data_IF_540746517125
#
_entry.id   IF_540746517125
#
_cell.length_a   1.000
_cell.length_b   1.000
_cell.length_c   1.000
_cell.angle_alpha   90.00
_cell.angle_beta   90.00
_cell.angle_gamma   90.00
#
_symmetry.space_group_name_H-M   'P 1'
#
loop_
_entity.id
_entity.type
_entity.pdbx_description
1 polymer ?
#
# COMPACT_ATOMS: atom_id res chain seq x y z
N UNK A 1 21.21 28.27 -33.01
CA UNK A 1 19.63 27.82 -32.37
C UNK A 1 18.96 26.17 -32.08
N UNK A 2 19.05 26.34 -31.06
CA UNK A 2 18.94 24.99 -30.50
C UNK A 2 17.36 24.81 -31.03
N UNK A 3 17.53 23.72 -31.66
CA UNK A 3 16.35 23.21 -32.28
C UNK A 3 15.68 21.99 -30.91
N UNK A 4 14.95 22.92 -29.58
CA UNK A 4 14.35 21.44 -28.92
C UNK A 4 13.03 20.54 -29.72
N UNK A 5 13.81 19.44 -29.87
CA UNK A 5 13.32 18.09 -30.24
C UNK A 5 12.08 18.28 -29.29
N UNK A 6 10.92 18.81 -29.00
CA UNK A 6 9.71 18.09 -27.60
C UNK A 6 9.33 16.84 -29.00
N UNK A 7 9.97 15.75 -28.70
CA UNK A 7 9.70 14.20 -29.46
C UNK A 7 8.22 14.09 -28.45
N UNK A 8 7.36 14.01 -28.92
CA UNK A 8 5.96 13.74 -28.73
C UNK A 8 5.72 12.21 -28.35
N UNK A 9 6.51 12.05 -27.22
CA UNK A 9 6.56 10.52 -27.08
C UNK A 9 5.16 10.34 -26.38
N UNK A 10 4.29 9.14 -27.30
CA UNK A 10 3.66 8.20 -26.42
C UNK A 10 3.75 8.11 -24.99
N UNK A 11 2.35 7.75 -24.56
CA UNK A 11 2.06 7.66 -22.71
C UNK A 11 3.24 6.21 -22.82
N UNK A 12 3.06 5.39 -23.96
CA UNK A 12 3.54 3.92 -23.22
C UNK A 12 5.48 4.11 -23.49
N UNK A 13 5.77 4.72 -24.44
CA UNK A 13 7.06 5.64 -24.56
C UNK A 13 7.52 5.94 -23.22
N UNK A 14 6.85 7.07 -22.69
CA UNK A 14 7.17 7.76 -21.76
C UNK A 14 7.07 6.88 -20.52
N UNK A 15 6.15 5.80 -20.32
CA UNK A 15 6.22 5.08 -18.99
C UNK A 15 7.12 3.65 -19.35
N UNK A 16 7.97 3.60 -20.68
CA UNK A 16 8.90 2.76 -20.53
C UNK A 16 10.24 3.33 -20.33
N UNK A 17 10.72 4.57 -20.84
CA UNK A 17 11.65 5.51 -20.80
C UNK A 17 11.96 5.85 -18.80
N UNK A 18 10.61 6.30 -18.37
CA UNK A 18 10.56 5.86 -16.51
C UNK A 18 10.70 5.19 -16.22
N UNK A 19 10.24 4.05 -16.62
CA UNK A 19 10.83 2.43 -15.63
C UNK A 19 12.20 2.04 -16.20
N UNK A 20 12.62 2.97 -17.18
CA UNK A 20 14.09 2.84 -17.83
C UNK A 20 14.99 3.47 -16.65
N UNK A 21 14.82 4.50 -16.51
CA UNK A 21 15.69 5.15 -15.50
C UNK A 21 15.84 4.43 -14.14
N UNK A 22 15.05 3.55 -13.61
CA UNK A 22 14.54 2.52 -11.92
C UNK A 22 13.01 3.36 -11.58
N UNK A 23 12.24 4.21 -12.06
CA UNK A 23 11.55 5.25 -11.36
C UNK A 23 10.14 4.24 -11.89
N UNK A 24 9.72 3.63 -10.54
CA UNK A 24 8.86 2.49 -10.25
C UNK A 24 7.05 3.86 -10.37
N UNK A 25 6.20 4.32 -11.28
CA UNK A 25 5.40 5.06 -11.24
C UNK A 25 4.32 4.79 -10.28
N UNK A 26 3.95 3.32 -10.91
CA UNK A 26 2.51 2.98 -9.77
C UNK A 26 3.26 3.44 -7.94
N UNK A 27 4.62 2.51 -7.77
CA UNK A 27 4.64 2.52 -6.61
C UNK A 27 5.01 3.99 -6.07
N UNK A 28 5.11 5.20 -6.74
CA UNK A 28 5.38 6.47 -6.22
C UNK A 28 3.94 7.10 -6.34
N UNK A 29 2.83 6.71 -7.24
CA UNK A 29 1.52 7.01 -7.31
C UNK A 29 0.87 6.67 -5.88
N UNK A 30 1.48 5.28 -5.72
CA UNK A 30 0.45 4.54 -4.19
C UNK A 30 1.32 5.31 -3.21
N UNK A 31 2.59 5.57 -2.80
CA UNK A 31 2.99 6.12 -1.80
C UNK A 31 2.69 7.72 -1.29
N UNK A 32 2.24 8.49 -2.76
CA UNK A 32 1.73 9.28 -2.69
C UNK A 32 0.52 9.73 -2.14
N UNK A 33 -0.32 8.94 -2.84
CA UNK A 33 -1.84 8.89 -2.32
C UNK A 33 -1.60 9.02 -1.04
N UNK A 34 -1.16 7.76 -0.45
CA UNK A 34 -1.61 7.46 1.34
C UNK A 34 -0.54 8.54 2.17
N UNK A 35 0.19 9.28 1.07
CA UNK A 35 0.59 10.29 2.23
C UNK A 35 0.15 11.66 1.80
N UNK A 36 -0.54 11.70 1.14
CA UNK A 36 -1.61 12.78 0.90
C UNK A 36 -2.82 12.72 1.64
N UNK A 37 -3.56 11.06 1.83
CA UNK A 37 -4.64 10.78 2.78
C UNK A 37 -4.77 10.48 4.21
N UNK A 38 -3.49 10.27 4.29
CA UNK A 38 -3.16 9.69 5.76
C UNK A 38 -1.73 10.12 6.25
N UNK A 39 -2.27 10.62 7.69
CA UNK A 39 -0.87 11.58 8.76
C UNK A 39 -0.52 10.06 9.15
N UNK A 40 0.84 9.82 9.51
CA UNK A 40 1.41 8.64 10.23
C UNK A 40 1.41 9.35 11.92
N UNK A 41 0.65 8.38 12.73
CA UNK A 41 0.64 9.35 14.05
C UNK A 41 1.54 8.24 14.68
N UNK A 42 2.03 7.35 14.19
CA UNK A 42 3.27 6.35 15.19
C UNK A 42 3.21 4.59 14.52
N UNK A 43 3.83 4.05 15.12
CA UNK A 43 3.82 2.67 14.50
C UNK A 43 3.40 1.94 15.34
N UNK A 44 2.65 0.85 15.53
CA UNK A 44 2.16 -0.22 16.11
C UNK A 44 2.81 -1.74 16.56
N UNK A 45 3.60 -1.53 15.14
CA UNK A 45 4.26 -3.34 15.48
C UNK A 45 5.18 -3.07 13.88
N UNK A 46 6.13 -4.50 14.02
CA UNK A 46 6.63 -4.54 13.07
C UNK A 46 6.86 -6.63 13.27
N UNK A 47 6.55 -7.01 12.06
CA UNK A 47 6.80 -8.42 12.40
C UNK A 47 6.86 -9.21 11.27
N UNK A 48 6.71 -10.30 10.53
CA UNK A 48 7.39 -11.15 9.65
C UNK A 48 6.40 -10.62 8.07
N UNK A 49 4.89 -10.74 8.22
CA UNK A 49 3.89 -9.91 7.73
C UNK A 49 4.05 -8.33 7.51
N UNK A 50 4.73 -8.03 7.75
CA UNK A 50 5.12 -6.14 7.73
C UNK A 50 4.89 -5.52 8.52
N UNK A 51 4.88 -4.07 8.51
CA UNK A 51 5.11 -3.17 9.34
C UNK A 51 3.78 -2.64 9.65
N UNK A 52 3.04 -2.49 10.88
CA UNK A 52 1.85 -1.75 11.18
C UNK A 52 1.92 -0.35 11.76
N UNK A 53 1.36 0.49 11.17
CA UNK A 53 1.45 1.86 11.59
C UNK A 53 -0.04 2.90 12.09
N UNK A 54 0.00 3.01 13.06
CA UNK A 54 -1.82 3.84 13.50
C UNK A 54 -1.72 5.47 12.44
N UNK A 55 -2.44 5.20 11.91
CA UNK A 55 -2.64 6.40 11.00
C UNK A 55 -3.90 7.73 11.13
N UNK A 56 -3.80 8.67 10.64
CA UNK A 56 -5.49 9.34 10.96
C UNK A 56 -5.60 9.74 9.44
N UNK A 57 -6.62 9.82 9.13
CA UNK A 57 -7.17 9.68 7.65
C UNK A 57 -7.40 11.54 7.73
N UNK A 58 -6.53 12.63 7.23
CA UNK A 58 -6.52 13.71 6.92
C UNK A 58 -8.26 14.37 6.69
N UNK A 59 -8.75 13.76 6.09
CA UNK A 59 -10.04 14.61 5.62
C UNK A 59 -11.10 14.42 6.66
N UNK A 60 -11.35 13.35 7.52
CA UNK A 60 -11.93 13.04 8.62
C UNK A 60 -11.88 12.83 10.07
N UNK A 61 -10.18 13.29 10.41
CA UNK A 61 -9.45 13.12 11.15
C UNK A 61 -9.43 11.60 12.26
N UNK A 62 -10.55 10.61 11.42
CA UNK A 62 -10.32 9.56 11.92
C UNK A 62 -9.16 8.67 12.10
N UNK A 63 -9.09 7.85 13.07
CA UNK A 63 -7.55 7.14 13.27
C UNK A 63 -8.01 5.78 12.96
N UNK A 64 -6.92 4.78 12.26
CA UNK A 64 -6.59 3.66 11.52
C UNK A 64 -5.55 2.58 11.71
N UNK A 65 -5.93 1.85 12.21
CA UNK A 65 -4.38 0.81 11.68
C UNK A 65 -4.19 0.52 10.31
N UNK A 66 -2.72 0.55 9.94
CA UNK A 66 -2.38 0.70 8.45
C UNK A 66 -1.17 -0.55 8.16
N UNK A 67 -1.40 -1.59 7.76
CA UNK A 67 -0.11 -3.07 7.45
C UNK A 67 -0.03 -2.55 5.95
N UNK A 68 1.80 -2.10 6.18
CA UNK A 68 2.59 -2.17 5.30
C UNK A 68 3.32 -3.07 4.99
N UNK A 69 3.09 -4.06 3.63
CA UNK A 69 3.57 -5.22 3.32
C UNK A 69 4.46 -5.11 1.90
N UNK A 70 5.44 -5.30 1.80
CA UNK A 70 6.83 -5.60 0.35
C UNK A 70 5.88 -6.83 0.09
N UNK A 71 5.76 -6.67 -1.34
CA UNK A 71 5.36 -7.77 -2.34
C UNK A 71 7.18 -8.27 -2.93
N UNK A 72 7.89 -9.17 -2.33
CA UNK A 72 8.93 -9.84 -2.46
C UNK A 72 8.90 -10.31 -3.96
N UNK A 73 8.98 -10.12 -4.89
CA UNK A 73 9.06 -11.32 -6.03
C UNK A 73 10.10 -11.95 -6.43
N UNK A 74 11.24 -11.44 -5.73
CA UNK A 74 12.59 -12.61 -5.70
C UNK A 74 12.21 -13.99 -5.17
N UNK A 75 12.04 -14.76 -5.90
CA UNK A 75 12.25 -16.04 -5.80
C UNK A 75 11.52 -16.70 -4.31
N UNK A 76 10.82 -15.81 -3.32
CA UNK A 76 9.88 -16.41 -1.77
C UNK A 76 8.85 -17.04 -2.76
N UNK A 77 8.49 -18.49 -2.63
CA UNK A 77 7.27 -19.27 -2.91
C UNK A 77 5.88 -18.79 -3.32
N UNK A 78 5.24 -19.23 -4.02
CA UNK A 78 3.52 -18.87 -4.61
C UNK A 78 2.74 -18.92 -3.31
N UNK A 79 3.68 -19.72 -1.98
CA UNK A 79 2.99 -19.89 -0.77
C UNK A 79 2.68 -18.52 -0.37
N UNK A 80 3.78 -17.72 -0.01
CA UNK A 80 3.29 -16.13 0.16
C UNK A 80 2.69 -14.82 -0.35
N UNK A 81 1.89 -15.44 -1.95
CA UNK A 81 1.15 -15.01 -2.66
C UNK A 81 0.45 -15.38 -2.38
N UNK A 82 -0.30 -16.91 -1.78
CA UNK A 82 -1.29 -17.62 -1.61
C UNK A 82 -1.75 -17.01 -0.60
N UNK A 83 -0.89 -16.65 0.71
CA UNK A 83 -0.89 -16.60 2.12
C UNK A 83 -1.43 -14.99 2.27
N UNK A 84 -1.04 -14.08 1.22
CA UNK A 84 -1.69 -12.41 1.12
C UNK A 84 -3.00 -12.69 0.56
N UNK A 85 -3.36 -13.67 -0.29
CA UNK A 85 -4.42 -13.33 -1.34
C UNK A 85 -5.89 -14.21 -0.11
N UNK A 86 -5.20 -14.88 0.83
CA UNK A 86 -5.98 -15.64 2.14
C UNK A 86 -6.16 -14.48 2.86
N UNK A 87 -5.17 -13.78 3.47
CA UNK A 87 -5.40 -12.77 4.09
C UNK A 87 -6.84 -11.51 3.71
N UNK A 88 -6.38 -11.12 2.36
CA UNK A 88 -7.33 -10.07 2.03
C UNK A 88 -8.55 -10.85 2.18
N UNK A 89 -8.93 -12.30 1.45
CA UNK A 89 -9.97 -12.38 1.17
C UNK A 89 -11.16 -13.10 2.59
N UNK A 90 -9.77 -13.29 3.56
CA UNK A 90 -10.56 -13.28 4.83
C UNK A 90 -10.96 -12.17 5.62
N UNK A 91 -10.23 -10.81 5.33
CA UNK A 91 -10.41 -9.70 5.80
C UNK A 91 -12.08 -8.88 5.49
N UNK A 92 -11.91 -9.61 3.60
CA UNK A 92 -13.28 -8.57 2.86
C UNK A 92 -14.13 -9.17 3.51
N UNK A 93 -14.35 -11.07 3.58
CA UNK A 93 -15.59 -11.68 4.24
C UNK A 93 -15.91 -11.27 5.66
N UNK A 94 -15.14 -11.00 6.09
CA UNK A 94 -15.63 -10.83 8.41
C UNK A 94 -16.00 -9.23 8.17
N UNK A 95 -17.11 -8.94 7.66
CA UNK A 95 -17.52 -7.80 8.67
C UNK A 95 -18.41 -8.34 10.32
N UNK A 96 -17.70 -8.60 11.46
CA UNK A 96 -18.23 -8.87 12.40
C UNK A 96 -18.31 -7.47 13.68
N UNK A 97 -18.59 -7.64 14.65
CA UNK A 97 -18.39 -6.45 15.80
C UNK A 97 -17.34 -7.25 16.27
N UNK A 98 -16.37 -8.09 16.50
CA UNK A 98 -15.28 -8.23 16.76
C UNK A 98 -14.54 -8.63 16.19
N UNK A 99 -14.34 -8.57 14.89
CA UNK A 99 -13.15 -8.72 13.96
C UNK A 99 -13.12 -6.99 13.46
N UNK A 100 -11.51 -7.12 13.15
CA UNK A 100 -11.17 -5.94 12.37
C UNK A 100 -11.74 -5.48 11.48
N UNK A 101 -12.80 -4.84 10.64
CA UNK A 101 -13.24 -4.23 10.04
C UNK A 101 -11.89 -3.39 8.29
N UNK A 102 -11.50 -4.20 7.89
CA UNK A 102 -10.95 -3.60 6.48
C UNK A 102 -11.74 -2.66 5.86
N UNK A 103 -11.28 -1.64 5.76
CA UNK A 103 -11.65 -0.22 5.54
C UNK A 103 -11.19 0.06 3.84
N UNK A 104 -10.15 0.03 3.54
CA UNK A 104 -9.29 -0.29 2.22
C UNK A 104 -7.76 -1.02 2.21
N UNK A 105 -7.65 -0.90 0.70
CA UNK A 105 -6.85 -1.70 0.09
C UNK A 105 -6.15 -1.13 -0.58
N UNK A 106 -4.95 -0.41 -0.93
CA UNK A 106 -4.49 -0.06 -1.76
C UNK A 106 -3.22 -0.20 -2.31
N UNK A 107 -2.98 -1.13 -3.43
CA UNK A 107 -1.43 -1.67 -3.63
C UNK A 107 -1.08 -1.33 -5.04
N UNK A 108 0.33 -1.39 -4.99
CA UNK A 108 1.13 -1.45 -6.19
C UNK A 108 1.70 -2.62 -6.49
N UNK A 109 2.60 -3.33 -7.86
CA UNK A 109 2.78 -4.06 -8.05
C UNK A 109 3.95 -4.72 -6.87
N UNK A 110 4.61 -3.62 -5.82
CA UNK A 110 5.83 -4.34 -5.41
C UNK A 110 5.42 -3.76 -3.68
N UNK A 111 4.01 -3.22 -3.52
CA UNK A 111 3.93 -2.88 -2.31
C UNK A 111 2.38 -3.09 -1.96
N UNK A 112 1.90 -3.27 -0.65
CA UNK A 112 0.52 -3.53 -0.47
C UNK A 112 0.14 -2.59 1.00
N UNK A 113 -0.63 -2.13 1.47
CA UNK A 113 -1.03 -1.07 2.61
C UNK A 113 -2.72 -1.76 2.38
N UNK A 114 -2.62 -2.50 4.07
CA UNK A 114 -4.20 -2.70 4.14
C UNK A 114 -4.46 -1.57 5.26
N UNK A 115 -5.70 -0.85 5.35
CA UNK A 115 -6.47 0.01 6.30
C UNK A 115 -7.06 -0.49 6.82
N UNK A 116 -7.46 -0.53 7.74
CA UNK A 116 -8.43 -1.06 8.88
C UNK A 116 -8.97 -0.45 9.84
N UNK A 117 -9.49 -0.66 10.91
CA UNK A 117 -10.22 0.37 12.19
C UNK A 117 -9.21 -0.13 12.71
N UNK A 118 -9.01 0.93 13.57
CA UNK A 118 -8.30 0.72 15.06
C UNK A 118 -9.42 0.12 15.97
N UNK A 119 -8.73 -1.30 16.56
CA UNK A 119 -9.24 -1.91 17.89
C UNK A 119 -8.76 -0.94 19.24
N UNK A 120 -10.09 -0.76 20.10
CA UNK A 120 -9.66 -0.02 21.09
C UNK A 120 -9.88 -0.82 22.15
N UNK A 121 -8.53 -1.40 22.32
CA UNK A 121 -8.11 -2.22 23.43
C UNK A 121 -7.13 -3.59 22.97
N UNK A 122 -5.78 -3.24 23.94
CA UNK A 122 -4.91 -4.49 24.57
C UNK A 122 -5.01 -5.99 23.40
N UNK A 123 -3.24 -5.86 23.31
CA UNK A 123 -3.13 -6.79 22.88
C UNK A 123 -3.80 -8.47 23.89
N UNK A 124 -4.23 -9.33 23.08
CA UNK A 124 -4.90 -10.49 23.38
C UNK A 124 -3.83 -11.10 24.51
#
# INVERSE_FOLDING_TARGET
ARKKFVVTLSDEELIAEIKARGIDLELHAVEGYVQRTYEIVGKLGEGASGEVWQVRRRSSGQVFAMKKIRKHFTSSSINDQESLALEIKCLRKLRHRHIVNLIEVIESDKLLWIVMECADGGGL
#
